data_IF_009807748254
#
_entry.id   IF_009807748254
#
_cell.length_a   1.000
_cell.length_b   1.000
_cell.length_c   1.000
_cell.angle_alpha   90.00
_cell.angle_beta   90.00
_cell.angle_gamma   90.00
#
_symmetry.space_group_name_H-M   'P 1'
#
loop_
_entity.id
_entity.type
_entity.pdbx_description
1 polymer ?
#
# COMPACT_ATOMS: atom_id res chain seq x y z
N UNK A 1 1.92 -27.94 5.46
CA UNK A 1 3.46 -27.59 5.35
C UNK A 1 3.24 -25.85 5.28
N UNK A 2 4.69 -25.57 5.87
CA UNK A 2 4.78 -23.91 5.95
C UNK A 2 5.12 -23.34 4.33
N UNK A 3 4.50 -22.25 5.00
CA UNK A 3 4.87 -21.87 2.76
C UNK A 3 6.21 -21.34 3.03
N UNK A 4 6.90 -21.54 2.19
CA UNK A 4 8.36 -21.17 2.27
C UNK A 4 8.62 -19.78 1.78
N UNK A 5 7.59 -19.01 1.06
CA UNK A 5 7.70 -17.75 1.05
C UNK A 5 7.18 -16.92 1.52
N UNK A 6 6.51 -17.06 2.82
CA UNK A 6 6.20 -16.05 3.61
C UNK A 6 7.34 -16.11 4.89
N UNK A 7 7.81 -15.13 4.76
CA UNK A 7 8.97 -14.28 6.15
C UNK A 7 7.93 -13.65 6.63
N UNK A 8 8.14 -14.37 7.97
CA UNK A 8 7.55 -13.81 9.50
C UNK A 8 8.16 -12.20 9.62
N UNK A 9 7.56 -11.41 9.75
CA UNK A 9 7.67 -9.93 10.17
C UNK A 9 7.23 -9.46 11.61
N UNK A 10 8.01 -10.37 13.03
CA UNK A 10 6.90 -10.59 14.45
C UNK A 10 7.26 -9.13 14.65
N UNK A 11 7.92 -8.44 14.48
CA UNK A 11 7.86 -6.66 15.15
C UNK A 11 7.21 -5.44 14.54
N UNK A 12 6.25 -5.97 13.39
CA UNK A 12 5.29 -5.52 12.27
C UNK A 12 4.33 -5.52 13.66
N UNK A 13 3.69 -4.31 13.71
CA UNK A 13 2.39 -4.27 14.78
C UNK A 13 2.57 -4.55 15.79
N UNK A 14 3.41 -5.41 16.08
CA UNK A 14 3.76 -6.10 17.36
C UNK A 14 2.81 -5.37 18.59
N UNK A 15 1.85 -6.34 19.04
CA UNK A 15 1.39 -5.90 19.91
C UNK A 15 -0.18 -4.92 19.94
N UNK A 16 -0.22 -5.01 18.27
CA UNK A 16 -1.33 -3.87 17.87
C UNK A 16 -2.44 -4.43 17.09
N UNK A 17 -3.68 -4.06 16.95
CA UNK A 17 -5.20 -4.94 16.35
C UNK A 17 -5.04 -4.14 15.32
N UNK A 18 -5.08 -5.48 14.41
CA UNK A 18 -5.62 -4.99 13.01
C UNK A 18 -6.97 -5.38 12.51
N UNK A 19 -7.63 -4.54 12.07
CA UNK A 19 -8.95 -5.13 11.18
C UNK A 19 -9.03 -5.61 10.06
N UNK A 20 -9.52 -6.42 9.51
CA UNK A 20 -9.05 -7.22 7.92
C UNK A 20 -10.85 -7.27 7.68
N UNK A 21 -10.92 -6.56 6.57
CA UNK A 21 -12.34 -6.56 5.71
C UNK A 21 -12.55 -7.15 4.43
N UNK A 22 -12.78 -8.47 4.20
CA UNK A 22 -13.02 -9.34 3.52
C UNK A 22 -13.39 -8.98 2.18
N UNK A 23 -13.29 -9.52 1.08
CA UNK A 23 -13.87 -9.18 -0.13
C UNK A 23 -15.16 -9.87 -0.31
N UNK A 24 -15.89 -9.96 -1.62
CA UNK A 24 -17.41 -10.70 -2.20
C UNK A 24 -16.93 -12.14 -1.58
N UNK A 25 -17.87 -12.90 -1.47
CA UNK A 25 -17.74 -14.22 -1.53
C UNK A 25 -17.06 -14.34 -0.50
N UNK A 26 -15.94 -13.82 0.27
CA UNK A 26 -14.87 -14.37 1.24
C UNK A 26 -15.82 -14.66 2.39
N UNK A 27 -14.93 -15.15 3.48
CA UNK A 27 -14.97 -14.56 4.93
C UNK A 27 -13.69 -14.46 5.66
N UNK A 28 -14.36 -14.10 6.94
CA UNK A 28 -13.09 -14.33 7.87
C UNK A 28 -12.41 -14.98 8.74
N UNK A 29 -12.57 -16.10 7.65
CA UNK A 29 -11.46 -17.44 7.69
C UNK A 29 -10.80 -17.70 6.33
N UNK A 30 -10.64 -16.51 5.62
CA UNK A 30 -10.34 -16.57 4.23
C UNK A 30 -8.90 -16.88 4.09
N UNK A 31 -8.01 -17.21 2.89
CA UNK A 31 -6.64 -17.75 3.24
C UNK A 31 -5.43 -15.83 3.53
N UNK A 32 -6.19 -15.24 3.15
CA UNK A 32 -5.66 -13.61 3.33
C UNK A 32 -5.57 -13.82 5.08
N UNK A 33 -6.48 -14.28 5.76
CA UNK A 33 -6.59 -13.62 7.11
C UNK A 33 -5.68 -14.81 7.79
N UNK A 34 -5.60 -15.67 6.93
CA UNK A 34 -4.01 -16.97 7.76
C UNK A 34 -2.41 -16.20 7.35
N UNK A 35 -2.35 -15.60 6.12
CA UNK A 35 -1.39 -15.38 5.50
C UNK A 35 -1.10 -13.94 6.20
N UNK A 36 -2.10 -12.80 6.51
CA UNK A 36 -1.80 -11.84 7.65
C UNK A 36 -1.26 -11.93 8.55
N UNK A 37 -2.13 -13.25 9.27
CA UNK A 37 -1.49 -13.53 10.70
C UNK A 37 -0.09 -14.17 10.91
N UNK A 38 0.71 -14.79 10.06
CA UNK A 38 1.71 -15.68 9.45
C UNK A 38 2.76 -14.76 9.01
N UNK A 39 2.05 -13.32 8.45
CA UNK A 39 3.22 -12.12 8.38
C UNK A 39 3.60 -11.68 9.55
N UNK A 40 2.63 -11.36 10.39
CA UNK A 40 2.41 -11.10 11.79
C UNK A 40 2.11 -11.10 12.56
N UNK A 41 3.21 -12.36 13.35
CA UNK A 41 2.41 -13.22 14.73
C UNK A 41 2.28 -12.66 15.71
N UNK A 42 3.00 -11.72 16.32
CA UNK A 42 2.48 -10.90 17.70
C UNK A 42 1.73 -9.66 17.07
N UNK A 43 0.80 -9.35 15.89
CA UNK A 43 0.17 -8.71 16.03
C UNK A 43 -1.83 -9.63 16.23
N UNK A 44 -2.52 -8.67 16.82
CA UNK A 44 -3.66 -9.28 16.93
C UNK A 44 -4.54 -9.42 15.96
N UNK A 45 -4.88 -9.81 14.83
CA UNK A 45 -5.71 -9.64 13.74
C UNK A 45 -7.73 -10.34 14.02
N UNK A 46 -8.18 -9.27 13.76
CA UNK A 46 -9.67 -9.33 14.13
C UNK A 46 -10.29 -9.36 12.42
N UNK A 47 -10.83 -10.66 12.11
CA UNK A 47 -11.78 -10.92 10.98
C UNK A 47 -12.59 -11.50 11.29
N UNK A 48 -13.93 -10.84 10.80
CA UNK A 48 -15.51 -11.58 11.13
C UNK A 48 -16.04 -11.47 9.78
N UNK A 49 -17.40 -12.46 9.69
CA UNK A 49 -17.96 -12.75 8.32
C UNK A 49 -18.84 -11.11 8.25
N UNK A 50 -19.00 -10.72 7.13
CA UNK A 50 -19.75 -9.22 7.09
C UNK A 50 -21.13 -10.26 6.66
N UNK A 51 -21.77 -9.08 7.00
CA UNK A 51 -23.40 -9.38 6.52
C UNK A 51 -23.32 -9.33 5.26
N UNK A 52 -24.48 -10.18 4.32
CA UNK A 52 -24.53 -9.75 2.85
C UNK A 52 -25.07 -8.68 2.48
N UNK A 53 -26.30 -8.05 3.38
CA UNK A 53 -26.94 -6.84 3.22
C UNK A 53 -25.99 -6.04 3.53
N UNK A 54 -25.57 -4.78 2.73
CA UNK A 54 -24.54 -3.65 2.94
C UNK A 54 -24.68 -3.07 4.23
N UNK A 55 -26.13 -2.41 4.45
CA UNK A 55 -26.53 -1.23 5.83
C UNK A 55 -25.87 -2.21 6.78
N UNK A 56 -26.57 -3.30 6.45
CA UNK A 56 -25.85 -4.63 8.45
C UNK A 56 -24.59 -4.67 8.49
N UNK A 57 -23.80 -4.61 7.34
CA UNK A 57 -22.36 -4.93 7.00
C UNK A 57 -21.83 -3.41 7.55
N UNK A 58 -22.51 -2.03 6.73
CA UNK A 58 -21.62 -1.22 7.79
C UNK A 58 -21.83 -0.88 9.08
N UNK A 59 -23.29 -1.25 9.84
CA UNK A 59 -23.34 -0.76 11.21
C UNK A 59 -22.17 -1.72 12.03
N UNK A 60 -22.50 -3.26 11.45
CA UNK A 60 -21.02 -4.18 12.21
C UNK A 60 -20.14 -3.34 12.62
N UNK A 61 -19.48 -3.30 10.97
CA UNK A 61 -17.83 -3.09 10.64
C UNK A 61 -17.48 -1.82 11.57
N UNK A 62 -18.59 -0.26 11.56
CA UNK A 62 -18.46 0.50 12.69
C UNK A 62 -18.58 0.06 14.37
N UNK A 63 -19.54 -0.61 14.30
CA UNK A 63 -19.52 -1.28 16.08
C UNK A 63 -18.34 -1.80 16.27
N UNK A 64 -17.77 -2.59 15.66
CA UNK A 64 -16.52 -3.28 15.40
C UNK A 64 -15.18 -2.43 15.89
N UNK A 65 -15.72 -1.41 15.04
CA UNK A 65 -13.76 -0.31 15.12
C UNK A 65 -14.28 0.34 16.49
N UNK A 66 -15.66 0.65 16.72
CA UNK A 66 -15.87 1.24 18.46
C UNK A 66 -15.26 0.38 19.35
N UNK A 67 -15.95 -0.65 19.12
CA UNK A 67 -15.35 -1.97 20.52
C UNK A 67 -14.09 -2.27 20.39
N UNK A 68 -13.48 -2.61 19.50
CA UNK A 68 -12.21 -3.25 19.22
C UNK A 68 -10.66 -2.76 18.89
N UNK A 69 -11.55 -0.97 18.36
CA UNK A 69 -10.34 -0.07 18.54
C UNK A 69 -9.24 -0.45 17.55
N UNK A 70 -9.07 -0.54 16.18
CA UNK A 70 -8.13 -1.54 15.91
C UNK A 70 -6.93 -0.02 15.48
N UNK A 71 -5.81 -0.12 15.66
CA UNK A 71 -4.64 0.52 15.09
C UNK A 71 -4.57 0.68 13.57
N UNK A 72 -4.78 -0.02 12.61
CA UNK A 72 -5.27 0.10 11.18
C UNK A 72 -6.46 -1.04 10.92
N UNK A 73 -6.79 -0.57 9.65
CA UNK A 73 -8.04 -1.76 8.93
C UNK A 73 -7.58 -1.68 7.44
N UNK A 74 -7.39 -3.08 7.24
CA UNK A 74 -7.04 -3.38 6.02
C UNK A 74 -8.30 -3.95 5.85
N UNK A 75 -8.86 -3.62 4.34
CA UNK A 75 -9.44 -3.94 3.60
C UNK A 75 -9.68 -4.24 1.46
N UNK A 76 -10.34 -5.29 1.68
CA UNK A 76 -9.54 -6.16 0.01
C UNK A 76 -11.14 -6.33 -0.97
N UNK A 77 -11.34 -5.08 -2.10
CA UNK A 77 -12.10 -5.68 -2.55
C UNK A 77 -13.67 -5.04 -2.44
N UNK A 78 -14.34 -5.55 -2.32
CA UNK A 78 -15.99 -5.40 -1.61
C UNK A 78 -15.41 -4.70 -0.11
N UNK A 79 -14.46 -5.32 0.86
CA UNK A 79 -14.34 -4.46 1.97
C UNK A 79 -13.44 -3.45 1.81
N UNK A 80 -12.55 -3.41 0.41
CA UNK A 80 -12.01 -2.08 0.43
C UNK A 80 -13.10 -1.02 0.50
N UNK A 81 -14.24 -0.87 0.14
CA UNK A 81 -15.66 -0.07 -0.54
C UNK A 81 -15.61 0.28 1.31
N UNK A 82 -16.28 -0.77 1.89
CA UNK A 82 -16.58 -0.87 3.81
C UNK A 82 -15.56 -0.45 4.05
N UNK A 83 -14.18 -0.29 3.78
CA UNK A 83 -12.87 0.18 4.69
C UNK A 83 -12.35 1.61 4.59
N UNK A 84 -13.03 2.09 3.43
CA UNK A 84 -13.06 3.62 3.04
C UNK A 84 -14.15 4.13 3.64
N UNK A 85 -14.96 3.92 4.15
CA UNK A 85 -15.96 4.58 4.97
C UNK A 85 -16.14 4.43 6.79
N UNK A 86 -15.07 4.08 6.80
CA UNK A 86 -14.67 3.55 8.15
C UNK A 86 -13.89 4.63 8.54
N UNK A 87 -14.02 5.84 8.80
CA UNK A 87 -13.55 7.15 9.23
C UNK A 87 -12.26 6.79 10.85
N UNK A 88 -11.27 7.80 10.77
CA UNK A 88 -10.56 7.82 11.96
C UNK A 88 -9.85 6.83 12.41
N UNK A 89 -9.62 5.88 11.55
CA UNK A 89 -8.28 4.78 11.60
C UNK A 89 -7.77 5.02 10.98
N UNK A 90 -6.10 4.57 10.60
CA UNK A 90 -5.01 4.51 9.83
C UNK A 90 -5.84 3.36 8.73
N UNK A 91 -6.13 3.33 7.02
CA UNK A 91 -6.70 2.61 6.28
C UNK A 91 -5.91 1.89 5.08
N UNK A 92 -5.69 1.10 4.93
CA UNK A 92 -5.26 0.32 3.75
C UNK A 92 -6.57 -0.30 2.67
N UNK A 93 -7.06 -0.04 1.71
CA UNK A 93 -7.50 -0.28 0.56
C UNK A 93 -6.88 -1.12 -0.55
N UNK A 94 -6.97 -2.30 -0.57
CA UNK A 94 -6.52 -3.23 -1.92
C UNK A 94 -7.53 -3.33 -2.87
N UNK A 95 -7.57 -2.63 -3.75
CA UNK A 95 -8.68 -3.02 -5.39
C UNK A 95 -9.79 -3.00 -4.45
N UNK A 96 -10.06 -1.77 -3.99
CA UNK A 96 -11.45 -1.53 -3.40
C UNK A 96 -12.57 -1.50 -4.56
N UNK A 97 -13.47 -2.25 -4.12
CA UNK A 97 -14.55 -2.76 -5.11
C UNK A 97 -15.60 -0.92 -4.92
N UNK A 98 -15.55 0.58 -5.49
CA UNK A 98 -16.38 1.24 -5.12
C UNK A 98 -17.38 1.11 -6.22
N UNK A 99 -17.76 0.51 -6.85
CA UNK A 99 -18.48 0.52 -8.27
C UNK A 99 -19.22 -1.19 -8.02
N UNK A 100 -19.28 -2.12 -6.75
CA UNK A 100 -19.60 -3.30 -5.99
C UNK A 100 -20.63 -3.32 -6.92
N UNK A 101 -22.11 -2.74 -6.93
CA UNK A 101 -23.50 -2.90 -7.20
C UNK A 101 -23.52 -2.85 -8.43
N UNK A 102 -22.23 -2.32 -9.58
CA UNK A 102 -22.05 -2.72 -10.75
C UNK A 102 -21.57 -3.82 -11.52
N UNK A 103 -20.42 -4.27 -10.56
CA UNK A 103 -19.66 -5.57 -10.42
C UNK A 103 -20.52 -6.39 -10.31
N UNK A 104 -21.63 -6.68 -9.20
CA UNK A 104 -22.38 -7.27 -8.96
C UNK A 104 -23.88 -8.02 -10.10
N UNK A 105 -23.83 -6.78 -10.70
CA UNK A 105 -24.57 -6.73 -12.03
C UNK A 105 -24.88 -8.03 -12.96
N UNK A 106 -23.24 -8.53 -13.17
CA UNK A 106 -23.19 -9.49 -13.85
C UNK A 106 -23.07 -10.61 -13.53
N UNK A 107 -23.68 -11.19 -11.66
CA UNK A 107 -23.53 -11.91 -10.96
C UNK A 107 -24.93 -12.48 -10.46
N UNK A 108 -25.85 -12.24 -11.34
CA UNK A 108 -27.41 -12.31 -10.88
C UNK A 108 -27.45 -13.89 -10.24
N UNK A 109 -28.04 -14.41 -9.41
CA UNK A 109 -28.34 -15.75 -9.33
C UNK A 109 -27.83 -16.40 -8.00
N UNK A 110 -27.87 -17.64 -8.25
CA UNK A 110 -26.99 -18.01 -7.04
C UNK A 110 -25.80 -18.16 -6.82
N UNK A 111 -24.84 -17.72 -6.03
CA UNK A 111 -23.40 -17.98 -6.22
C UNK A 111 -23.02 -18.41 -4.28
N UNK A 112 -21.98 -19.26 -4.65
CA UNK A 112 -21.63 -19.95 -3.46
C UNK A 112 -20.07 -19.30 -3.00
N UNK A 113 -20.16 -19.37 -1.38
CA UNK A 113 -18.47 -18.70 -0.70
C UNK A 113 -18.20 -19.44 -0.73
N UNK A 114 -16.88 -18.67 -1.16
CA UNK A 114 -15.27 -19.47 -1.78
C UNK A 114 -14.27 -19.97 -0.26
N UNK A 115 -14.79 -19.70 0.78
CA UNK A 115 -14.40 -20.19 1.92
C UNK A 115 -15.82 -20.09 3.15
N UNK A 116 -15.65 -21.13 4.21
CA UNK A 116 -16.32 -21.55 5.49
C UNK A 116 -16.57 -20.10 5.76
N UNK A 117 -17.66 -20.15 6.06
CA UNK A 117 -18.54 -19.25 7.41
C UNK A 117 -18.69 -19.58 8.51
N UNK A 118 -18.47 -18.87 9.45
CA UNK A 118 -18.78 -19.28 11.18
C UNK A 118 -20.35 -19.74 10.98
N UNK A 119 -21.45 -18.79 10.60
CA UNK A 119 -22.82 -19.31 10.62
C UNK A 119 -23.17 -20.53 9.66
N UNK A 120 -22.86 -20.83 9.04
CA UNK A 120 -22.56 -22.27 8.29
C UNK A 120 -23.26 -21.95 6.72
N UNK A 121 -23.22 -20.93 6.48
CA UNK A 121 -24.24 -20.37 5.49
C UNK A 121 -23.10 -20.59 3.79
N UNK A 122 -23.19 -21.19 3.02
CA UNK A 122 -22.75 -21.77 1.86
C UNK A 122 -22.68 -21.14 0.71
N UNK A 123 -24.21 -20.21 0.76
CA UNK A 123 -24.52 -19.81 -0.40
C UNK A 123 -24.93 -18.35 -0.62
N UNK A 124 -25.16 -17.39 -1.57
CA UNK A 124 -25.56 -16.23 -1.59
C UNK A 124 -26.67 -16.19 -2.63
N UNK A 125 -27.86 -15.55 -2.48
CA UNK A 125 -28.69 -15.19 -4.37
C UNK A 125 -28.56 -13.81 -4.30
N UNK A 126 -27.90 -13.95 -5.44
CA UNK A 126 -27.41 -12.05 -5.94
C UNK A 126 -28.88 -11.68 -6.88
N UNK A 127 -30.17 -10.66 -5.96
CA UNK A 127 -31.17 -10.61 -6.13
C UNK A 127 -31.15 -8.89 -7.13
N UNK A 128 -31.83 -8.70 -8.14
CA UNK A 128 -31.88 -7.10 -8.31
C UNK A 128 -32.02 -6.05 -7.20
N UNK A 129 -32.79 -6.35 -6.62
CA UNK A 129 -33.17 -5.66 -4.46
C UNK A 129 -31.58 -5.88 -4.00
N UNK A 130 -30.87 -6.71 -3.97
CA UNK A 130 -29.60 -6.40 -3.40
C UNK A 130 -28.59 -5.73 -4.17
N UNK A 131 -28.73 -5.74 -5.35
CA UNK A 131 -27.64 -5.24 -6.36
C UNK A 131 -28.35 -3.65 -6.13
N UNK A 132 -29.28 -3.00 -6.11
CA UNK A 132 -29.74 -1.39 -5.80
C UNK A 132 -29.30 -1.44 -4.92
N UNK A 133 -29.45 -1.99 -3.57
CA UNK A 133 -28.77 -2.04 -1.64
C UNK A 133 -27.28 -1.78 -2.37
N UNK A 134 -26.83 -2.40 -3.23
CA UNK A 134 -24.92 -2.17 -3.34
C UNK A 134 -24.67 -0.58 -3.72
N UNK A 135 -25.77 -0.21 -5.27
CA UNK A 135 -25.94 0.55 -5.62
C UNK A 135 -25.73 1.82 -4.88
N UNK A 136 -27.03 1.57 -3.81
CA UNK A 136 -27.38 2.81 -2.80
C UNK A 136 -26.15 2.92 -1.64
N UNK A 137 -25.53 1.79 -1.28
CA UNK A 137 -24.40 2.24 -0.41
C UNK A 137 -23.05 2.55 -1.04
N UNK A 138 -23.04 2.63 -2.02
CA UNK A 138 -21.83 2.99 -2.88
C UNK A 138 -21.41 4.61 -3.03
N UNK A 139 -23.24 5.26 -2.24
CA UNK A 139 -22.85 6.53 -2.80
C UNK A 139 -22.27 7.27 -1.28
N UNK A 140 -22.54 6.98 -0.50
CA UNK A 140 -21.54 6.65 1.13
C UNK A 140 -20.01 6.91 0.79
N UNK A 141 -19.49 6.72 -0.10
CA UNK A 141 -18.14 6.23 -0.24
C UNK A 141 -17.87 7.99 -0.62
N UNK A 142 -16.47 8.21 0.19
CA UNK A 142 -15.92 9.86 -0.47
C UNK A 142 -16.31 10.75 0.26
N UNK A 143 -17.52 10.49 1.06
CA UNK A 143 -18.46 11.86 1.97
C UNK A 143 -17.28 12.14 2.97
N UNK A 144 -17.24 13.55 3.06
CA UNK A 144 -16.70 14.20 4.52
C UNK A 144 -15.72 13.78 4.71
N UNK A 145 -14.17 13.74 3.64
CA UNK A 145 -12.97 13.69 4.16
C UNK A 145 -12.90 14.57 4.14
N UNK A 146 -11.87 14.96 5.50
CA UNK A 146 -10.91 15.73 5.83
C UNK A 146 -9.47 15.93 5.53
N UNK A 147 -8.67 16.64 5.42
CA UNK A 147 -7.25 16.82 5.09
C UNK A 147 -6.59 16.16 6.35
N UNK A 148 -7.00 15.55 7.25
CA UNK A 148 -6.56 14.50 8.39
C UNK A 148 -6.65 12.88 8.01
N UNK A 149 -8.19 12.74 7.48
CA UNK A 149 -8.44 11.50 7.11
C UNK A 149 -8.11 11.17 5.54
N UNK A 150 -7.53 12.40 4.77
CA UNK A 150 -6.69 11.72 3.46
C UNK A 150 -5.24 11.42 3.85
N UNK A 151 -4.80 11.68 4.60
CA UNK A 151 -3.30 11.12 5.34
C UNK A 151 -3.48 10.14 6.43
N UNK A 152 -4.40 8.72 6.32
CA UNK A 152 -5.23 7.64 6.54
C UNK A 152 -4.85 6.93 5.77
N UNK A 153 -5.60 7.36 4.95
CA UNK A 153 -5.99 6.30 3.72
C UNK A 153 -4.82 5.82 2.51
N UNK A 154 -4.46 4.63 2.54
CA UNK A 154 -3.68 4.30 1.43
C UNK A 154 -4.37 2.90 0.83
N UNK A 155 -4.58 3.58 -0.64
CA UNK A 155 -5.17 2.40 -1.98
C UNK A 155 -3.77 1.75 -2.77
N UNK A 156 -4.30 0.31 -2.75
CA UNK A 156 -3.54 -0.88 -3.54
C UNK A 156 -4.21 -0.90 -4.59
N UNK A 157 -3.59 -0.79 -5.71
CA UNK A 157 -4.57 -1.39 -7.31
C UNK A 157 -3.43 -2.05 -7.78
N UNK A 158 -3.95 -3.71 -7.95
CA UNK A 158 -3.55 -3.74 -9.50
C UNK A 158 -3.35 -3.68 -10.72
N UNK A 159 -2.51 -3.44 -11.47
CA UNK A 159 -2.02 -3.20 -12.24
C UNK A 159 -2.37 -3.91 -13.90
N UNK A 160 -2.97 -5.11 -13.47
CA UNK A 160 -3.52 -6.12 -13.90
C UNK A 160 -4.70 -7.02 -13.63
N UNK A 161 -5.47 -6.31 -12.78
CA UNK A 161 -6.75 -6.34 -12.64
C UNK A 161 -7.80 -6.62 -13.30
N UNK A 162 -8.30 -7.84 -13.62
CA UNK A 162 -9.61 -7.46 -14.60
C UNK A 162 -10.98 -7.17 -13.68
N UNK A 163 -10.81 -7.26 -12.65
CA UNK A 163 -12.47 -6.96 -11.95
C UNK A 163 -12.62 -5.22 -11.67
N UNK A 164 -11.50 -4.66 -10.68
CA UNK A 164 -11.98 -3.58 -10.40
C UNK A 164 -10.76 -2.50 -11.24
N UNK A 165 -11.50 -1.73 -12.10
CA UNK A 165 -10.99 -0.03 -11.99
C UNK A 165 -10.83 1.26 -11.27
N UNK A 166 -10.65 1.13 -9.93
CA UNK A 166 -11.37 2.46 -9.20
C UNK A 166 -9.74 2.95 -9.00
N UNK A 167 -8.70 2.89 -9.69
CA UNK A 167 -7.52 3.70 -8.94
C UNK A 167 -7.85 5.53 -9.30
N UNK A 168 -8.71 5.69 -10.23
CA UNK A 168 -8.79 7.20 -10.59
C UNK A 168 -9.67 8.01 -9.95
N UNK A 169 -10.78 6.97 -9.34
CA UNK A 169 -11.74 7.19 -8.08
C UNK A 169 -11.48 7.75 -7.01
N UNK A 170 -10.61 6.88 -6.53
CA UNK A 170 -9.67 6.99 -5.30
C UNK A 170 -8.71 8.00 -5.32
N UNK A 171 -7.54 8.19 -6.41
CA UNK A 171 -6.98 9.26 -7.01
C UNK A 171 -7.17 10.74 -6.57
N UNK A 172 -8.55 10.73 -6.98
CA UNK A 172 -9.28 12.35 -6.98
C UNK A 172 -9.52 12.39 -5.55
N UNK A 173 -9.64 11.54 -4.41
CA UNK A 173 -10.06 11.77 -3.24
C UNK A 173 -8.67 11.88 -2.02
N UNK A 174 -7.65 10.89 -2.35
CA UNK A 174 -6.53 10.86 -1.30
C UNK A 174 -5.73 10.21 -2.21
N UNK A 175 -4.25 10.77 -1.84
CA UNK A 175 -3.32 11.09 -2.81
C UNK A 175 -2.36 9.69 -2.55
N UNK A 176 -2.48 9.23 -1.71
CA UNK A 176 -1.55 7.58 -1.28
C UNK A 176 -2.21 6.38 -2.06
N UNK A 177 -2.89 6.70 -3.15
CA UNK A 177 -2.98 5.81 -4.70
C UNK A 177 -1.64 5.07 -5.20
N UNK A 178 -1.44 4.02 -4.62
CA UNK A 178 -0.17 2.91 -5.28
C UNK A 178 -0.81 2.10 -6.11
N UNK A 179 0.42 1.49 -7.20
CA UNK A 179 -0.38 0.87 -8.34
C UNK A 179 0.76 -0.75 -7.95
N UNK A 180 0.53 -1.69 -8.18
CA UNK A 180 1.29 -2.58 -7.94
C UNK A 180 0.78 -3.54 -9.23
N UNK A 181 2.27 -4.61 -9.36
CA UNK A 181 2.40 -5.72 -10.34
C UNK A 181 2.18 -6.38 -9.91
N UNK A 182 0.12 -6.75 -10.13
CA UNK A 182 -0.49 -7.63 -9.85
C UNK A 182 -2.01 -7.72 -10.54
N UNK A 183 -2.68 -8.49 -9.83
CA UNK A 183 -3.93 -8.86 -10.67
C UNK A 183 -4.82 -8.76 -9.17
N UNK A 184 -6.10 -8.70 -9.02
CA UNK A 184 -7.36 -8.55 -7.83
C UNK A 184 -6.98 -9.37 -6.72
N UNK A 185 -6.58 -10.29 -6.40
CA UNK A 185 -6.57 -11.27 -5.51
C UNK A 185 -4.83 -10.71 -4.65
N UNK A 186 -5.18 -10.09 -3.22
CA UNK A 186 -4.01 -10.23 -2.45
C UNK A 186 -3.46 -11.55 -2.16
N UNK A 187 -1.94 -11.62 -2.80
CA UNK A 187 -1.02 -12.91 -3.23
C UNK A 187 0.03 -12.72 -1.68
N UNK A 188 0.58 -13.41 -1.70
CA UNK A 188 1.59 -13.47 -0.54
C UNK A 188 3.01 -12.65 -0.85
N UNK A 189 3.37 -12.81 -2.89
CA UNK A 189 4.02 -11.54 -3.05
C UNK A 189 3.38 -10.12 -2.94
N UNK A 190 2.56 -9.76 -3.19
CA UNK A 190 1.92 -8.53 -2.99
C UNK A 190 1.90 -8.30 -1.61
N UNK A 191 1.47 -8.78 -1.16
CA UNK A 191 1.65 -8.40 0.70
C UNK A 191 2.92 -8.34 0.91
N UNK A 192 4.08 -8.89 0.69
CA UNK A 192 4.99 -9.01 1.16
C UNK A 192 5.87 -7.38 0.85
N UNK A 193 5.70 -7.75 -1.00
CA UNK A 193 6.52 -6.24 -1.23
C UNK A 193 5.93 -5.38 -1.21
N UNK A 194 4.55 -5.07 -1.05
CA UNK A 194 3.66 -3.65 -1.17
C UNK A 194 2.47 -3.38 -0.11
N UNK A 195 2.21 -4.13 0.37
CA UNK A 195 1.55 -4.64 1.83
C UNK A 195 2.33 -3.74 2.94
N UNK A 196 3.09 -4.47 3.11
CA UNK A 196 4.04 -4.58 4.68
C UNK A 196 4.90 -3.47 4.47
N UNK A 197 5.49 -3.15 3.47
CA UNK A 197 6.28 -1.61 3.34
C UNK A 197 5.39 -0.60 4.07
N UNK A 198 3.81 -0.61 3.46
CA UNK A 198 2.91 0.49 4.32
C UNK A 198 2.02 0.15 5.16
N UNK A 199 2.21 -1.14 5.78
CA UNK A 199 1.98 -1.18 6.98
C UNK A 199 3.39 -0.78 8.09
N UNK A 200 4.35 -0.70 7.47
CA UNK A 200 5.64 -0.40 8.21
C UNK A 200 5.83 0.63 8.67
N UNK A 201 5.28 1.49 7.50
CA UNK A 201 5.35 2.95 7.71
C UNK A 201 4.47 3.72 8.21
N UNK A 202 2.98 3.06 8.06
CA UNK A 202 1.83 3.17 9.55
C UNK A 202 2.37 2.91 10.84
N UNK A 203 2.90 1.59 10.71
CA UNK A 203 3.53 1.31 12.71
C UNK A 203 4.40 2.27 13.11
N UNK A 204 5.57 3.19 12.46
CA UNK A 204 6.81 3.86 12.56
C UNK A 204 6.17 5.08 13.10
N UNK A 205 5.04 5.18 12.01
CA UNK A 205 4.58 6.82 12.15
C UNK A 205 3.65 6.88 13.76
N UNK A 206 3.19 5.93 14.03
CA UNK A 206 1.92 5.83 15.41
C UNK A 206 2.84 5.50 16.43
N UNK A 207 4.03 5.06 16.50
CA UNK A 207 5.47 4.44 17.75
C UNK A 207 6.03 5.79 17.70
N UNK A 208 5.84 6.86 16.81
CA UNK A 208 6.65 7.79 17.20
C UNK A 208 7.72 7.79 16.58
N UNK A 209 8.66 6.78 15.51
CA UNK A 209 9.97 6.72 15.28
C UNK A 209 9.76 7.52 13.68
N UNK A 210 10.78 8.32 14.38
CA UNK A 210 11.51 8.84 13.27
C UNK A 210 13.20 7.89 12.60
N UNK A 211 13.04 8.17 11.46
CA UNK A 211 13.59 7.59 10.16
C UNK A 211 14.65 8.32 9.45
N UNK A 212 15.80 8.04 9.55
CA UNK A 212 17.03 9.22 8.64
C UNK A 212 16.12 9.25 7.62
N UNK A 213 16.55 10.10 7.22
CA UNK A 213 16.50 10.82 5.86
C UNK A 213 17.59 10.08 4.57
N UNK A 214 16.80 9.06 3.34
CA UNK A 214 17.63 8.71 2.16
C UNK A 214 17.14 9.41 1.19
N UNK A 215 17.51 10.27 0.47
CA UNK A 215 17.55 10.93 -1.23
C UNK A 215 18.35 9.89 -2.06
N UNK A 216 17.26 9.79 -3.13
CA UNK A 216 18.26 8.86 -4.30
C UNK A 216 17.60 10.01 -5.51
N UNK A 217 18.93 10.37 -5.71
CA UNK A 217 18.81 10.95 -7.10
C UNK A 217 18.08 9.86 -8.32
N UNK A 218 16.86 10.72 -9.05
CA UNK A 218 16.41 9.82 -10.03
C UNK A 218 17.29 9.20 -10.92
N UNK A 219 18.07 10.03 -11.39
CA UNK A 219 19.13 9.57 -12.75
C UNK A 219 20.13 8.42 -12.17
N UNK A 220 20.16 7.89 -10.74
CA UNK A 220 20.90 7.09 -10.72
C UNK A 220 20.05 5.57 -10.27
N UNK A 221 18.36 5.19 -10.73
CA UNK A 221 17.52 4.65 -10.72
C UNK A 221 17.59 3.78 -11.53
N UNK A 222 17.96 4.38 -12.68
CA UNK A 222 17.95 3.62 -13.98
C UNK A 222 18.96 4.01 -15.02
N UNK A 223 18.91 3.21 -16.36
CA UNK A 223 20.26 3.38 -17.41
C UNK A 223 19.62 4.39 -18.55
N UNK A 224 20.50 4.68 -19.47
CA UNK A 224 20.33 5.81 -20.33
C UNK A 224 19.05 4.99 -21.24
N UNK A 225 18.50 3.89 -21.04
CA UNK A 225 17.29 3.72 -21.54
C UNK A 225 15.74 3.90 -20.76
N UNK A 226 16.20 4.56 -19.62
CA UNK A 226 14.86 4.68 -18.49
C UNK A 226 14.60 3.15 -18.01
N UNK A 227 15.62 2.27 -18.22
CA UNK A 227 14.88 0.71 -17.23
C UNK A 227 15.96 0.80 -16.21
N UNK A 228 14.90 0.44 -14.78
CA UNK A 228 15.22 -0.09 -13.75
C UNK A 228 16.77 -0.69 -13.86
N UNK A 229 17.75 -0.46 -13.25
CA UNK A 229 19.11 -1.84 -12.95
C UNK A 229 18.46 -2.52 -12.20
N UNK A 230 19.31 -3.92 -12.50
CA UNK A 230 18.98 -4.98 -11.54
C UNK A 230 19.13 -5.00 -10.32
N UNK A 231 19.78 -4.29 -9.54
CA UNK A 231 20.23 -3.75 -7.89
C UNK A 231 19.41 -3.41 -7.11
N UNK A 232 18.65 -2.30 -8.07
CA UNK A 232 18.14 -0.53 -7.68
C UNK A 232 16.83 -1.51 -7.09
N UNK A 233 16.10 -2.20 -7.28
CA UNK A 233 14.55 -2.98 -6.42
C UNK A 233 14.73 -3.43 -5.09
N UNK A 234 16.10 -4.32 -5.13
CA UNK A 234 16.69 -4.91 -3.63
C UNK A 234 17.22 -3.49 -2.94
N UNK A 235 17.53 -2.58 -3.21
CA UNK A 235 18.26 -1.50 -2.45
C UNK A 235 17.33 -0.60 -1.99
N UNK A 236 16.08 -0.35 -3.03
CA UNK A 236 15.47 0.48 -2.64
C UNK A 236 14.27 -0.34 -1.65
N UNK A 237 13.74 -1.94 -1.79
CA UNK A 237 13.33 -2.06 -0.94
C UNK A 237 13.86 -2.34 0.62
N UNK A 238 14.62 -2.79 0.81
CA UNK A 238 15.85 -2.25 2.06
C UNK A 238 15.72 -1.13 2.57
N UNK A 239 16.18 -0.45 1.80
CA UNK A 239 16.20 1.15 1.96
C UNK A 239 14.29 1.97 2.59
N UNK A 240 13.69 1.46 2.49
CA UNK A 240 12.32 1.65 3.00
C UNK A 240 11.71 0.77 3.85
N UNK A 241 12.44 -0.29 4.19
CA UNK A 241 12.19 -1.04 5.88
C UNK A 241 13.15 -0.21 6.64
N UNK A 242 14.06 0.76 6.37
CA UNK A 242 14.45 0.87 7.66
C UNK A 242 15.03 2.92 7.92
N UNK A 243 14.74 3.23 6.26
CA UNK A 243 14.79 5.17 6.22
C UNK A 243 13.53 5.35 5.62
N UNK A 244 13.65 6.61 5.87
CA UNK A 244 12.84 7.83 5.21
C UNK A 244 12.77 8.01 3.79
N UNK A 245 12.65 7.26 2.40
CA UNK A 245 12.99 7.39 1.27
C UNK A 245 12.75 8.48 0.33
N UNK A 246 13.20 9.18 -0.21
CA UNK A 246 12.96 10.43 -0.88
C UNK A 246 13.50 10.36 -2.43
N UNK A 247 12.80 10.34 -3.73
CA UNK A 247 13.24 10.19 -4.83
C UNK A 247 13.26 11.98 -5.13
N UNK A 248 14.70 11.93 -5.47
CA UNK A 248 15.15 13.66 -6.23
C UNK A 248 15.48 13.16 -7.68
N UNK A 249 14.35 14.23 -8.35
CA UNK A 249 14.34 14.36 -9.90
C UNK A 249 14.69 16.39 -9.97
N UNK A 250 15.45 16.30 -11.45
CA UNK A 250 15.52 17.70 -11.67
C UNK A 250 14.28 18.53 -11.91
N UNK A 251 13.70 20.05 -11.99
CA UNK A 251 13.00 20.23 -12.42
C UNK A 251 12.71 21.57 -13.76
N UNK A 252 13.56 20.35 -14.85
CA UNK A 252 13.25 21.73 -15.81
C UNK A 252 12.28 22.65 -16.53
N UNK A 253 12.91 24.02 -16.30
CA UNK A 253 12.20 24.46 -16.87
C UNK A 253 11.37 24.58 -18.29
N UNK A 254 11.78 24.24 -19.57
CA UNK A 254 11.71 24.06 -20.73
C UNK A 254 11.22 22.56 -21.00
N UNK A 255 10.84 21.54 -20.36
CA UNK A 255 10.07 20.43 -20.85
C UNK A 255 9.42 20.03 -19.17
N UNK A 256 7.91 20.60 -19.48
CA UNK A 256 6.88 20.18 -18.37
C UNK A 256 6.70 18.85 -18.65
N UNK A 257 6.52 18.20 -19.48
CA UNK A 257 6.35 16.94 -19.51
C UNK A 257 7.31 15.80 -18.84
N UNK A 258 8.57 15.89 -18.15
CA UNK A 258 9.58 15.72 -17.37
C UNK A 258 9.33 15.22 -16.37
N UNK A 259 8.50 15.99 -15.11
CA UNK A 259 7.65 15.52 -14.06
C UNK A 259 6.77 14.22 -14.41
N UNK A 260 5.94 14.55 -14.75
CA UNK A 260 4.74 13.40 -15.29
C UNK A 260 5.69 12.33 -15.97
N UNK A 261 6.74 12.03 -16.73
CA UNK A 261 7.44 10.60 -17.00
C UNK A 261 7.86 10.51 -15.77
N UNK A 262 8.86 11.18 -14.63
CA UNK A 262 9.66 10.76 -13.75
C UNK A 262 8.28 10.05 -12.74
N UNK A 263 6.86 10.81 -12.42
CA UNK A 263 6.16 10.11 -11.35
C UNK A 263 5.37 8.83 -12.33
N UNK A 264 5.13 9.11 -13.62
CA UNK A 264 4.75 7.45 -14.08
C UNK A 264 5.89 6.25 -14.17
N UNK A 265 7.03 6.50 -13.85
CA UNK A 265 8.70 5.94 -13.63
C UNK A 265 8.01 5.34 -12.28
N UNK A 266 8.40 6.30 -11.50
CA UNK A 266 7.89 5.46 -10.07
C UNK A 266 7.14 4.61 -9.82
N UNK A 267 6.23 5.09 -10.42
CA UNK A 267 4.83 4.52 -10.04
C UNK A 267 4.64 3.06 -10.75
N UNK A 268 6.00 3.03 -11.85
CA UNK A 268 5.99 1.71 -12.84
C UNK A 268 7.04 0.81 -12.00
N UNK A 269 7.83 1.35 -11.32
CA UNK A 269 8.97 0.49 -10.88
C UNK A 269 9.15 0.53 -9.66
N UNK A 270 8.80 1.48 -8.46
CA UNK A 270 8.84 1.22 -6.64
C UNK A 270 7.88 0.82 -6.42
N UNK A 271 7.94 0.70 -5.59
CA UNK A 271 6.61 0.81 -4.08
C UNK A 271 6.16 1.76 -3.60
N UNK A 272 5.04 2.30 -2.76
CA UNK A 272 5.33 2.76 -1.39
C UNK A 272 6.54 2.65 -0.57
N UNK A 273 6.81 3.52 -0.02
CA UNK A 273 6.15 4.62 -0.06
C UNK A 273 7.35 5.69 -1.13
N UNK A 274 7.57 5.66 -2.15
CA UNK A 274 8.24 6.07 -2.82
C UNK A 274 7.54 7.28 -3.84
N UNK A 275 5.65 6.94 -3.61
CA UNK A 275 4.76 7.70 -4.31
C UNK A 275 4.39 9.19 -4.03
N UNK A 276 4.48 9.11 -2.37
CA UNK A 276 4.87 10.75 -2.38
C UNK A 276 5.74 10.73 -1.97
N UNK A 277 6.40 10.64 -2.06
CA UNK A 277 8.24 10.79 -1.67
C UNK A 277 9.33 11.25 -2.77
N UNK A 278 8.45 12.07 -3.88
CA UNK A 278 9.17 12.35 -4.72
C UNK A 278 9.26 14.34 -4.70
N UNK A 279 10.41 14.29 -5.43
CA UNK A 279 11.16 15.71 -4.86
C UNK A 279 12.09 16.80 -6.42
N UNK A 280 11.04 17.28 -7.01
CA UNK A 280 11.44 18.05 -8.12
C UNK A 280 12.58 19.18 -7.63
N UNK A 281 13.60 19.33 -7.91
CA UNK A 281 14.53 20.54 -7.60
C UNK A 281 15.51 20.67 -8.27
N UNK A 282 16.34 22.04 -8.48
CA UNK A 282 17.43 21.93 -9.28
C UNK A 282 18.66 22.62 -7.92
N UNK A 283 17.95 22.36 -7.01
CA UNK A 283 18.71 23.24 -6.01
C UNK A 283 19.16 21.80 -5.00
N UNK A 284 19.53 20.79 -5.21
CA UNK A 284 19.97 19.55 -4.01
C UNK A 284 21.35 20.21 -2.85
N UNK A 285 21.05 21.48 -2.82
CA UNK A 285 22.01 21.84 -1.57
C UNK A 285 21.47 22.29 -0.96
N UNK A 286 19.79 22.43 -0.89
CA UNK A 286 18.65 23.37 -0.08
C UNK A 286 18.03 22.06 0.50
N UNK A 287 18.37 20.66 0.19
CA UNK A 287 17.92 19.45 0.86
C UNK A 287 18.57 19.35 2.14
N UNK A 288 17.84 19.14 3.36
CA UNK A 288 17.92 18.54 4.47
C UNK A 288 17.96 17.39 4.86
N UNK A 289 18.60 16.49 5.20
CA UNK A 289 18.45 14.80 5.31
C UNK A 289 19.98 14.33 5.62
N UNK A 290 19.93 12.83 5.47
CA UNK A 290 21.27 11.95 6.62
C UNK A 290 21.95 11.39 5.23
N UNK A 291 21.49 10.77 3.94
CA UNK A 291 22.12 10.27 2.80
C UNK A 291 21.47 10.98 1.49
N UNK A 292 22.38 11.10 0.62
CA UNK A 292 22.11 11.10 -1.00
C UNK A 292 22.92 10.34 -1.55
N UNK A 293 22.37 9.59 -2.13
CA UNK A 293 22.77 8.64 -3.22
C UNK A 293 22.53 9.57 -4.60
N UNK A 294 23.63 9.90 -5.05
CA UNK A 294 23.61 10.68 -6.30
C UNK A 294 25.17 10.02 -7.24
N UNK A 295 24.86 10.06 -8.54
CA UNK A 295 25.59 10.16 -9.55
C UNK A 295 26.39 11.67 -9.46
N UNK A 296 25.58 12.26 -9.44
CA UNK A 296 26.32 14.02 -9.14
C UNK A 296 26.45 14.60 -8.15
N UNK A 297 27.00 14.12 -6.62
CA UNK A 297 26.55 14.72 -5.37
C UNK A 297 26.83 16.19 -5.45
N UNK A 298 25.60 16.51 -4.88
CA UNK A 298 25.78 18.15 -4.00
C UNK A 298 26.55 18.68 -3.23
N UNK A 299 27.57 19.75 -4.22
CA UNK A 299 28.45 20.39 -3.44
C UNK A 299 27.66 21.39 -2.59
N UNK A 300 27.38 21.58 -1.03
CA UNK A 300 27.16 21.95 0.08
C UNK A 300 25.70 21.12 0.73
N UNK A 301 25.31 19.65 0.34
CA UNK A 301 24.59 18.97 1.03
C UNK A 301 25.60 18.80 2.60
N UNK A 302 24.38 19.04 3.75
CA UNK A 302 24.89 18.99 5.02
C UNK A 302 24.84 17.40 5.50
N UNK A 303 24.34 16.30 5.15
CA UNK A 303 24.71 14.90 5.12
C UNK A 303 25.63 14.14 4.35
N UNK A 304 25.55 12.87 4.37
CA UNK A 304 26.49 11.87 3.91
C UNK A 304 26.12 11.77 2.14
N UNK A 305 27.16 11.87 1.69
CA UNK A 305 26.78 12.17 -0.26
C UNK A 305 27.79 10.62 -0.40
N UNK A 306 26.76 9.95 -1.47
CA UNK A 306 27.24 8.69 -1.83
C UNK A 306 27.29 8.67 -3.26
N UNK A 307 28.25 8.74 -3.24
CA UNK A 307 28.36 8.68 -5.47
C UNK A 307 28.16 7.56 -6.02
N UNK A 308 27.25 7.55 -6.73
CA UNK A 308 26.87 6.20 -7.22
C UNK A 308 27.52 6.56 -8.68
N UNK A 309 27.91 5.05 -8.93
CA UNK A 309 29.20 4.71 -9.69
C UNK A 309 30.48 5.25 -9.57
N UNK A 310 31.08 5.69 -8.64
CA UNK A 310 32.46 5.96 -8.26
C UNK A 310 32.65 4.17 -7.71
N UNK A 311 34.64 4.56 -7.80
CA UNK A 311 35.09 3.17 -7.10
C UNK A 311 34.94 2.47 -6.14
N UNK A 312 33.81 3.22 -5.29
CA UNK A 312 33.81 2.88 -3.78
C UNK A 312 32.02 2.08 -4.19
N UNK A 313 31.41 3.16 -4.98
CA UNK A 313 29.96 2.58 -5.31
C UNK A 313 29.59 2.30 -6.50
N UNK A 314 29.93 1.47 -6.80
CA UNK A 314 30.09 1.24 -8.85
C UNK A 314 28.60 1.02 -8.78
N UNK A 315 27.86 0.39 -7.83
CA UNK A 315 26.07 -0.45 -8.16
C UNK A 315 25.73 -0.27 -6.55
N UNK A 316 24.31 -0.64 -6.71
CA UNK A 316 23.58 -0.73 -6.12
C UNK A 316 23.84 -1.74 -4.62
N UNK A 317 24.71 -2.75 -5.08
CA UNK A 317 24.80 -3.90 -4.32
C UNK A 317 26.04 -3.29 -3.15
N UNK A 318 27.16 -2.24 -3.77
CA UNK A 318 27.71 -1.94 -2.63
C UNK A 318 27.06 -0.91 -1.61
N UNK A 319 25.97 0.15 -2.11
CA UNK A 319 25.41 0.76 -1.25
C UNK A 319 24.30 -0.49 0.05
N UNK A 320 24.23 -1.15 -0.63
CA UNK A 320 23.06 -2.55 0.27
C UNK A 320 24.28 -2.67 1.24
N UNK A 321 25.60 -2.98 0.75
CA UNK A 321 26.45 -3.58 2.10
C UNK A 321 26.82 -2.57 2.68
N UNK A 322 27.09 -1.06 2.51
CA UNK A 322 27.30 -0.04 2.75
C UNK A 322 25.97 0.31 4.18
N UNK A 323 25.08 -0.01 3.98
CA UNK A 323 23.65 -0.07 5.13
C UNK A 323 23.66 -0.86 6.19
N UNK A 324 23.76 -2.09 5.04
CA UNK A 324 23.71 -3.29 6.13
C UNK A 324 25.11 -3.12 7.59
N UNK A 325 26.02 -2.54 7.38
CA UNK A 325 27.13 -2.25 7.88
C UNK A 325 26.74 -1.32 9.24
N UNK A 326 25.79 -0.07 8.83
CA UNK A 326 25.41 0.68 9.32
C UNK A 326 24.58 -0.09 10.79
N UNK A 327 23.48 -0.95 10.22
CA UNK A 327 22.77 -1.22 11.52
C UNK A 327 21.69 -1.67 10.55
N UNK A 328 20.92 -1.45 9.16
CA UNK A 328 20.36 -2.08 9.22
C UNK A 328 20.12 -3.34 8.62
N UNK A 329 20.09 -3.92 10.04
CA UNK A 329 19.58 -5.68 9.88
C UNK A 329 18.28 -5.61 10.38
#
# INVERSE_FOLDING_TARGET
MENPYIKQIPDLMSGKKIMYVHGFLSSGQSGTVKMLQELMPNATLIAEDIPVHPEEAVEMLKKMQETEKPDLIIGTSMGGMYTEMLKGTDRILVNPAFEMGNTMSSMTGKQEFQNPRKDGVNELMVTKGLIKEYKDITTLCFQDITPEEQQRVYGLFGDKDPVVHTFDIFNEHYPQAIRFHGEHRLIDKVAFHYLCPIIRWIDDKQNGKERPIVYLAFDALHDSYMKATSSMHKAYEMLIEHYNVYIVAPAPTNNHAYMAEVQAWVEEYLSAPAYDHVIFTNQKQLLYGDYFIDPQPAEGFMGTSIEYGSDEFKTFEEIITFFERLGGQ
#
